data_IF_281579746095
#
_entry.id   IF_281579746095
#
_cell.length_a   1.000
_cell.length_b   1.000
_cell.length_c   1.000
_cell.angle_alpha   90.00
_cell.angle_beta   90.00
_cell.angle_gamma   90.00
#
_symmetry.space_group_name_H-M   'P 1'
#
loop_
_entity.id
_entity.type
_entity.pdbx_description
1 polymer ?
#
# COMPACT_ATOMS: atom_id res chain seq x y z
N UNK A 1 56.77 -27.17 -0.14
CA UNK A 1 57.70 -25.73 0.29
C UNK A 1 57.10 -24.62 0.38
N UNK A 2 57.68 -24.69 1.68
CA UNK A 2 56.55 -23.23 2.74
C UNK A 2 55.44 -23.81 3.37
N UNK A 3 55.35 -24.03 4.78
CA UNK A 3 54.51 -24.04 6.00
C UNK A 3 55.15 -22.68 6.56
N UNK A 4 54.45 -21.47 7.09
CA UNK A 4 54.76 -21.17 8.10
C UNK A 4 53.28 -20.71 9.06
N UNK A 5 53.96 -21.22 10.51
CA UNK A 5 52.88 -21.44 11.72
C UNK A 5 52.69 -19.84 12.38
N UNK A 6 51.20 -19.29 13.18
CA UNK A 6 51.38 -19.06 14.44
C UNK A 6 51.78 -17.56 14.30
N UNK A 7 50.70 -16.86 14.94
CA UNK A 7 50.55 -16.00 16.49
C UNK A 7 49.71 -15.72 16.84
N UNK A 8 49.66 -16.03 18.07
CA UNK A 8 47.79 -16.07 19.16
C UNK A 8 48.50 -14.38 19.63
N UNK A 9 48.14 -13.59 19.57
CA UNK A 9 48.10 -12.68 20.55
C UNK A 9 46.65 -12.63 21.90
N UNK A 10 46.59 -12.71 22.98
CA UNK A 10 46.49 -12.41 24.02
C UNK A 10 46.59 -11.63 24.93
N UNK A 11 46.09 -11.02 25.46
CA UNK A 11 46.45 -9.40 26.38
C UNK A 11 46.14 -8.38 25.79
N UNK A 12 45.72 -7.22 26.77
CA UNK A 12 44.53 -7.36 27.81
C UNK A 12 44.14 -5.70 28.06
N UNK A 13 43.56 -5.88 29.25
CA UNK A 13 42.76 -4.53 29.75
C UNK A 13 42.61 -3.19 29.07
N UNK A 14 41.90 -2.30 29.33
CA UNK A 14 41.06 -1.95 30.63
C UNK A 14 40.22 -0.63 30.52
N UNK A 15 39.17 -0.87 31.32
CA UNK A 15 38.54 0.58 31.78
C UNK A 15 37.82 0.72 30.05
N UNK A 16 36.05 1.01 30.63
CA UNK A 16 35.27 1.58 30.29
C UNK A 16 34.07 1.52 31.35
N UNK A 17 34.02 1.39 32.13
CA UNK A 17 33.30 1.76 33.48
C UNK A 17 32.94 2.85 33.52
N UNK A 18 31.88 3.78 34.16
CA UNK A 18 31.30 5.27 34.23
C UNK A 18 31.10 5.89 32.96
N UNK A 19 30.23 6.46 32.59
CA UNK A 19 29.04 7.29 32.50
C UNK A 19 27.98 7.53 31.62
N UNK A 20 26.57 6.35 32.11
CA UNK A 20 25.82 6.71 31.94
C UNK A 20 25.21 7.29 33.46
N UNK A 21 25.56 8.62 33.11
CA UNK A 21 24.94 9.72 34.38
C UNK A 21 23.56 9.48 34.11
N UNK A 22 22.38 9.48 34.92
CA UNK A 22 21.08 9.08 34.94
C UNK A 22 20.63 10.48 34.58
N UNK A 23 19.94 10.57 33.86
CA UNK A 23 18.50 10.87 33.16
C UNK A 23 17.13 11.08 34.50
N UNK A 24 17.77 11.15 35.57
CA UNK A 24 16.47 11.28 37.04
C UNK A 24 15.34 12.18 35.93
N UNK A 25 14.65 11.26 35.81
CA UNK A 25 12.82 11.45 35.46
C UNK A 25 12.57 11.19 36.58
N UNK A 26 13.15 11.72 37.37
CA UNK A 26 12.14 12.17 39.04
C UNK A 26 11.34 13.45 39.06
N UNK A 27 10.60 13.66 38.13
CA UNK A 27 9.84 14.93 38.30
C UNK A 27 8.50 14.34 38.64
N UNK A 28 8.18 14.47 40.31
CA UNK A 28 6.52 14.30 40.70
C UNK A 28 5.46 13.91 40.16
N UNK A 29 5.40 12.72 41.09
CA UNK A 29 4.28 12.25 41.68
C UNK A 29 4.12 13.07 42.70
N UNK A 30 3.45 14.39 42.00
CA UNK A 30 3.05 15.32 43.13
C UNK A 30 1.57 15.08 42.83
N UNK A 31 0.67 14.45 43.90
CA UNK A 31 -0.90 14.55 44.21
C UNK A 31 -1.54 13.91 42.91
N UNK A 32 -2.03 13.11 42.78
CA UNK A 32 -3.23 11.97 41.87
C UNK A 32 -4.39 12.60 43.09
N UNK A 33 -4.63 13.83 43.12
CA UNK A 33 -6.20 14.23 43.52
C UNK A 33 -6.66 14.52 42.31
N UNK A 34 -7.83 13.21 42.78
CA UNK A 34 -8.95 13.08 41.98
C UNK A 34 -9.27 13.65 40.65
N UNK A 35 -8.06 13.42 39.46
CA UNK A 35 -8.56 13.60 38.34
C UNK A 35 -10.11 12.74 37.74
N UNK A 36 -10.83 13.54 38.30
CA UNK A 36 -11.88 12.88 38.14
C UNK A 36 -12.53 11.58 36.55
N UNK A 37 -12.58 10.56 37.27
CA UNK A 37 -12.83 9.63 35.87
C UNK A 37 -14.22 10.01 35.07
N UNK A 38 -13.74 10.89 34.46
CA UNK A 38 -15.03 10.97 33.83
C UNK A 38 -15.93 10.28 33.15
N UNK A 39 -17.10 9.94 33.75
CA UNK A 39 -18.19 9.07 33.79
C UNK A 39 -18.23 8.25 32.22
N UNK A 40 -17.53 6.75 32.05
CA UNK A 40 -17.50 6.78 30.61
C UNK A 40 -18.64 6.60 30.96
N UNK A 41 -19.90 6.80 29.39
CA UNK A 41 -21.06 6.41 28.75
C UNK A 41 -20.88 5.61 27.77
N UNK A 42 -21.04 4.28 28.09
CA UNK A 42 -21.12 3.49 26.55
C UNK A 42 -22.18 3.52 25.36
N UNK A 43 -22.85 4.48 26.15
CA UNK A 43 -24.31 4.68 25.52
C UNK A 43 -23.59 5.93 24.80
N UNK A 44 -22.88 6.84 25.07
CA UNK A 44 -21.94 7.98 24.26
C UNK A 44 -20.96 7.04 23.04
N UNK A 45 -20.34 6.55 23.26
CA UNK A 45 -19.63 5.87 22.29
C UNK A 45 -20.68 4.88 21.07
N UNK A 46 -21.50 4.58 21.42
CA UNK A 46 -22.45 4.03 20.51
C UNK A 46 -23.64 4.96 20.26
N UNK A 47 -24.16 5.86 20.19
CA UNK A 47 -24.05 7.14 19.75
C UNK A 47 -23.65 7.86 18.82
N UNK A 48 -22.44 8.26 18.89
CA UNK A 48 -21.06 8.71 18.30
C UNK A 48 -21.20 8.06 16.88
N UNK A 49 -21.06 6.21 17.21
CA UNK A 49 -20.79 5.17 15.92
C UNK A 49 -21.88 5.01 15.33
N UNK A 50 -23.04 5.25 15.46
CA UNK A 50 -24.18 5.07 14.95
C UNK A 50 -24.89 6.37 14.08
N UNK A 51 -23.62 7.63 14.39
CA UNK A 51 -23.96 8.51 13.83
C UNK A 51 -22.70 8.68 12.39
N UNK A 52 -21.39 8.03 13.26
CA UNK A 52 -20.55 7.99 12.25
C UNK A 52 -21.05 6.75 11.10
N UNK A 53 -21.73 6.00 11.23
CA UNK A 53 -22.66 5.48 10.38
C UNK A 53 -23.21 5.78 9.32
N UNK A 54 -24.20 6.69 9.96
CA UNK A 54 -25.01 7.54 8.88
C UNK A 54 -24.27 8.28 8.20
N UNK A 55 -23.15 9.10 8.54
CA UNK A 55 -22.58 9.99 7.46
C UNK A 55 -21.45 8.96 6.71
N UNK A 56 -21.29 8.34 7.19
CA UNK A 56 -20.30 6.63 6.12
C UNK A 56 -20.70 6.78 4.70
N UNK A 57 -22.42 5.76 5.28
CA UNK A 57 -23.46 5.41 4.37
C UNK A 57 -24.21 7.22 3.06
N UNK A 58 -23.87 8.53 4.30
CA UNK A 58 -24.39 9.45 3.16
C UNK A 58 -22.88 9.92 2.34
N UNK A 59 -21.54 9.63 2.72
CA UNK A 59 -20.27 10.21 2.31
C UNK A 59 -20.47 8.40 0.82
N UNK A 60 -20.61 7.56 1.50
CA UNK A 60 -20.73 6.43 -0.10
C UNK A 60 -21.41 6.49 -1.05
N UNK A 61 -22.68 7.69 -0.57
CA UNK A 61 -23.01 8.00 -1.73
C UNK A 61 -23.21 9.51 -2.66
N UNK A 62 -22.06 10.04 -1.81
CA UNK A 62 -21.49 11.40 -2.76
C UNK A 62 -20.65 11.04 -4.41
N UNK A 63 -21.15 11.26 -5.66
CA UNK A 63 -20.60 11.51 -6.61
C UNK A 63 -19.50 12.52 -6.15
N UNK A 64 -17.97 12.15 -6.75
CA UNK A 64 -17.16 13.34 -7.15
C UNK A 64 -17.59 14.35 -7.87
N UNK A 65 -17.20 15.43 -8.47
CA UNK A 65 -16.91 15.94 -8.94
C UNK A 65 -16.96 15.90 -10.64
N UNK A 66 -16.67 16.10 -12.13
CA UNK A 66 -16.50 15.51 -12.94
C UNK A 66 -14.87 15.68 -13.11
N UNK A 67 -14.64 14.43 -13.39
CA UNK A 67 -12.93 14.69 -13.47
C UNK A 67 -12.38 14.52 -14.92
N UNK A 68 -11.99 16.02 -15.44
CA UNK A 68 -11.66 16.57 -16.72
C UNK A 68 -10.21 15.79 -16.64
N UNK A 69 -9.68 15.70 -15.44
CA UNK A 69 -7.89 16.00 -15.72
C UNK A 69 -7.17 14.87 -15.03
N UNK A 70 -6.55 14.43 -14.82
CA UNK A 70 -5.36 13.52 -13.80
C UNK A 70 -4.36 14.57 -13.46
N UNK A 71 -3.15 14.14 -12.60
CA UNK A 71 -2.30 14.30 -12.27
C UNK A 71 -1.12 13.29 -12.47
N UNK A 72 0.09 13.30 -13.48
CA UNK A 72 1.28 12.77 -13.31
C UNK A 72 2.19 13.68 -13.38
N UNK A 73 3.48 13.11 -12.44
CA UNK A 73 4.93 14.03 -12.85
C UNK A 73 4.73 15.08 -12.30
N UNK A 74 3.90 15.49 -11.10
CA UNK A 74 3.68 17.00 -10.56
C UNK A 74 2.64 17.63 -11.63
N UNK A 75 2.80 17.09 -12.70
CA UNK A 75 1.73 18.43 -13.81
C UNK A 75 0.13 17.17 -13.98
N UNK A 76 -0.92 18.07 -14.39
CA UNK A 76 -2.54 17.80 -14.73
C UNK A 76 -2.29 18.02 -16.01
N UNK A 77 -2.74 16.98 -16.12
CA UNK A 77 -3.19 16.04 -17.90
C UNK A 77 -4.89 15.59 -18.04
N UNK A 78 -5.01 16.33 -19.45
CA UNK A 78 -6.29 16.03 -19.95
C UNK A 78 -6.84 14.77 -20.09
N UNK A 79 -8.46 14.83 -20.37
CA UNK A 79 -8.48 13.26 -20.19
C UNK A 79 -10.30 14.14 -21.32
N UNK A 80 -9.64 12.90 -22.56
CA UNK A 80 -8.77 11.73 -23.15
C UNK A 80 -7.74 11.92 -23.59
N UNK A 81 -6.67 11.08 -22.83
CA UNK A 81 -5.11 11.45 -23.55
C UNK A 81 -5.36 10.43 -24.74
N UNK A 82 -4.99 10.87 -26.54
CA UNK A 82 -5.29 10.48 -26.86
C UNK A 82 -3.63 9.89 -27.73
N UNK A 83 -3.46 8.95 -28.58
CA UNK A 83 -2.34 9.11 -28.86
C UNK A 83 -2.18 9.96 -30.17
N UNK A 84 -0.79 10.51 -30.13
CA UNK A 84 -0.41 11.92 -31.41
C UNK A 84 0.03 10.75 -32.48
N UNK A 85 -0.50 10.62 -33.35
CA UNK A 85 -0.54 9.65 -34.71
C UNK A 85 0.85 10.07 -35.27
N UNK A 86 1.50 11.45 -35.37
CA UNK A 86 2.80 11.81 -35.54
C UNK A 86 3.17 11.44 -34.43
N UNK A 87 3.57 11.32 -33.42
CA UNK A 87 4.78 11.39 -32.28
C UNK A 87 4.84 9.49 -32.47
N UNK A 88 6.40 9.27 -32.55
CA UNK A 88 7.25 8.24 -32.57
C UNK A 88 6.80 7.47 -31.20
N UNK A 89 6.48 6.10 -30.92
CA UNK A 89 6.70 5.76 -29.65
C UNK A 89 8.07 5.43 -29.47
N UNK A 90 7.97 5.66 -27.84
CA UNK A 90 9.57 5.95 -26.98
C UNK A 90 9.81 4.11 -27.08
N UNK A 91 11.45 4.03 -27.24
CA UNK A 91 12.03 3.00 -27.06
C UNK A 91 11.79 2.79 -25.47
N UNK A 92 11.64 2.05 -24.65
CA UNK A 92 12.23 1.42 -23.42
C UNK A 92 13.57 1.41 -22.91
N UNK A 93 14.08 1.51 -22.49
CA UNK A 93 15.69 0.49 -21.95
C UNK A 93 15.30 -0.66 -21.38
N UNK A 94 15.87 -1.66 -20.74
CA UNK A 94 15.21 -2.66 -20.61
C UNK A 94 14.82 -2.72 -18.69
N UNK A 95 15.45 -2.02 -18.21
CA UNK A 95 14.72 -1.72 -16.77
C UNK A 95 13.61 -1.07 -16.73
N UNK A 96 13.23 -0.38 -17.69
CA UNK A 96 11.73 0.24 -17.84
C UNK A 96 10.92 -0.23 -18.16
N UNK A 97 11.29 -1.26 -19.08
CA UNK A 97 10.40 -2.54 -19.81
C UNK A 97 10.05 -3.45 -18.27
N UNK A 98 11.36 -3.47 -17.44
CA UNK A 98 11.12 -4.97 -16.34
C UNK A 98 10.00 -4.10 -15.06
N UNK A 99 10.01 -2.74 -15.29
CA UNK A 99 9.52 -1.88 -14.45
C UNK A 99 7.89 -1.98 -14.82
N UNK A 100 7.62 -1.65 -16.05
CA UNK A 100 6.48 -2.14 -16.99
C UNK A 100 5.55 -3.00 -16.35
N UNK A 101 6.45 -4.24 -16.86
CA UNK A 101 6.10 -5.27 -16.67
C UNK A 101 5.69 -6.19 -15.14
N UNK A 102 6.84 -5.67 -13.85
CA UNK A 102 6.53 -5.65 -12.73
C UNK A 102 4.83 -5.36 -12.36
N UNK A 103 4.61 -3.61 -13.10
CA UNK A 103 3.73 -2.98 -13.03
C UNK A 103 2.12 -3.74 -13.58
N UNK A 104 2.20 -4.26 -15.17
CA UNK A 104 1.44 -4.87 -15.35
C UNK A 104 1.16 -6.18 -14.76
N UNK A 105 2.05 -6.84 -14.09
CA UNK A 105 1.52 -8.03 -13.41
C UNK A 105 0.82 -7.69 -12.13
N UNK A 106 0.71 -6.67 -11.14
CA UNK A 106 0.14 -6.30 -10.04
C UNK A 106 -1.01 -5.68 -10.47
N UNK A 107 -1.38 -4.54 -11.39
CA UNK A 107 -2.56 -3.67 -11.82
C UNK A 107 -2.95 -4.01 -13.08
N UNK A 108 -1.88 -4.53 -14.18
CA UNK A 108 -2.22 -4.61 -15.18
C UNK A 108 -3.90 -5.89 -15.76
N UNK A 109 -3.79 -5.68 -16.56
CA UNK A 109 -5.09 -6.86 -17.40
C UNK A 109 -5.27 -6.86 -19.11
N UNK A 110 -5.44 -8.71 -19.24
CA UNK A 110 -4.93 -9.45 -20.32
C UNK A 110 -6.55 -9.25 -20.29
N UNK A 111 -7.66 -8.80 -21.41
CA UNK A 111 -9.35 -8.51 -21.10
C UNK A 111 -9.69 -9.25 -22.85
N UNK A 112 -10.70 -9.58 -23.10
CA UNK A 112 -11.41 -10.38 -24.10
C UNK A 112 -12.60 -9.65 -23.77
N UNK A 113 -13.05 -8.42 -24.44
CA UNK A 113 -14.25 -8.05 -24.11
C UNK A 113 -15.55 -8.43 -24.78
N UNK A 114 -15.07 -8.98 -26.21
CA UNK A 114 -15.96 -9.67 -26.56
C UNK A 114 -15.22 -10.78 -27.40
N UNK A 115 -15.74 -12.25 -27.49
CA UNK A 115 -15.02 -13.32 -28.36
C UNK A 115 -15.03 -12.63 -29.88
N UNK A 116 -16.10 -12.15 -30.14
CA UNK A 116 -16.32 -11.99 -31.91
C UNK A 116 -15.78 -10.17 -31.75
N UNK A 117 -15.05 -9.91 -31.50
CA UNK A 117 -13.86 -8.77 -31.61
C UNK A 117 -12.42 -9.44 -31.86
N UNK A 118 -11.71 -8.65 -33.05
CA UNK A 118 -10.87 -9.42 -34.02
C UNK A 118 -9.65 -9.36 -33.17
N UNK A 119 -9.74 -8.75 -31.78
CA UNK A 119 -8.50 -8.16 -31.11
C UNK A 119 -8.63 -8.45 -29.29
N UNK A 120 -7.28 -9.06 -28.76
CA UNK A 120 -7.72 -8.71 -26.96
C UNK A 120 -7.25 -7.65 -26.72
N UNK A 121 -7.06 -6.70 -25.67
CA UNK A 121 -6.51 -5.78 -25.14
C UNK A 121 -5.92 -5.55 -23.71
N UNK A 122 -4.84 -4.92 -23.46
CA UNK A 122 -4.53 -4.60 -22.40
C UNK A 122 -4.70 -3.21 -21.61
N UNK A 123 -4.68 -3.12 -20.47
CA UNK A 123 -5.05 -2.52 -19.57
C UNK A 123 -4.15 -2.39 -18.14
N UNK A 124 -4.12 -0.96 -17.97
CA UNK A 124 -3.74 -0.59 -16.76
C UNK A 124 -4.79 -0.02 -16.04
N UNK A 125 -4.93 0.13 -14.63
CA UNK A 125 -5.70 1.06 -14.16
C UNK A 125 -5.20 2.27 -12.75
N UNK A 126 -4.93 3.22 -12.61
CA UNK A 126 -5.02 3.98 -11.10
C UNK A 126 -5.78 4.74 -10.90
N UNK A 127 -5.21 5.41 -9.85
CA UNK A 127 -6.05 6.79 -9.19
C UNK A 127 -5.67 7.61 -9.92
N UNK A 128 -6.76 8.85 -10.62
CA UNK A 128 -6.77 10.17 -11.08
C UNK A 128 -5.18 10.73 -9.88
N UNK A 129 -4.80 10.28 -9.02
CA UNK A 129 -3.74 11.23 -8.81
C UNK A 129 -2.19 10.79 -8.94
N UNK A 130 -2.21 9.57 -9.44
CA UNK A 130 -0.99 9.03 -9.79
C UNK A 130 -0.60 8.34 -10.88
N UNK A 131 -0.88 9.20 -12.36
CA UNK A 131 -1.24 8.48 -13.35
C UNK A 131 0.08 8.32 -13.90
N UNK A 132 1.36 8.77 -13.31
CA UNK A 132 2.95 8.78 -13.63
C UNK A 132 3.10 7.61 -14.83
N UNK A 133 2.85 5.73 -14.14
CA UNK A 133 2.72 4.59 -14.61
C UNK A 133 1.77 4.36 -16.34
N UNK A 134 0.65 5.14 -16.34
CA UNK A 134 -0.17 5.38 -17.04
C UNK A 134 0.56 6.01 -18.57
N UNK A 135 1.34 7.16 -17.87
CA UNK A 135 1.76 7.93 -19.40
C UNK A 135 3.27 6.70 -19.93
N UNK A 136 3.72 6.29 -18.39
CA UNK A 136 4.88 5.42 -18.91
C UNK A 136 4.46 4.27 -20.39
N UNK A 137 3.13 3.82 -19.90
CA UNK A 137 2.67 3.07 -20.79
C UNK A 137 2.12 3.55 -22.16
N UNK A 138 1.24 4.52 -22.31
CA UNK A 138 0.97 5.34 -22.74
C UNK A 138 2.23 5.66 -24.63
N UNK A 139 3.40 6.49 -23.67
CA UNK A 139 4.47 6.89 -24.37
C UNK A 139 5.31 5.50 -25.04
N UNK A 140 5.29 4.46 -24.18
CA UNK A 140 6.34 3.39 -25.13
C UNK A 140 5.16 2.18 -26.04
N UNK A 141 3.74 2.36 -25.46
CA UNK A 141 3.21 1.37 -26.16
C UNK A 141 1.61 2.08 -27.44
N UNK A 142 1.71 3.19 -26.98
CA UNK A 142 0.39 3.49 -27.64
C UNK A 142 -0.70 3.84 -26.59
N UNK A 143 -1.89 3.85 -27.65
CA UNK A 143 -3.23 3.57 -26.87
C UNK A 143 -4.11 4.86 -26.63
N UNK A 144 -4.75 5.25 -25.26
CA UNK A 144 -5.19 6.20 -24.49
C UNK A 144 -5.44 5.90 -23.19
N UNK A 145 -5.39 6.84 -22.88
CA UNK A 145 -6.07 7.17 -21.30
C UNK A 145 -7.34 7.60 -21.00
N UNK A 146 -7.95 7.36 -20.52
CA UNK A 146 -9.77 7.64 -20.62
C UNK A 146 -9.91 7.76 -18.73
N UNK A 147 -10.76 8.27 -18.49
CA UNK A 147 -11.46 7.88 -17.45
C UNK A 147 -12.51 6.67 -17.27
N UNK A 148 -12.31 5.94 -16.24
CA UNK A 148 -13.06 4.15 -15.73
C UNK A 148 -13.92 4.44 -15.47
N UNK A 149 -13.45 5.00 -13.74
CA UNK A 149 -14.62 4.98 -12.73
C UNK A 149 -14.71 7.16 -12.51
N UNK A 150 -15.59 7.30 -12.00
CA UNK A 150 -15.69 9.00 -11.76
C UNK A 150 -15.21 9.12 -10.02
N UNK A 151 -15.02 8.29 -9.42
CA UNK A 151 -15.19 8.00 -8.08
C UNK A 151 -16.22 8.59 -7.35
N UNK A 152 -16.58 8.02 -6.05
CA UNK A 152 -17.92 8.06 -4.94
C UNK A 152 -17.03 7.71 -3.62
N UNK A 153 -17.73 9.02 -2.57
CA UNK A 153 -17.32 8.66 -1.47
C UNK A 153 -16.18 8.91 -1.17
N UNK A 154 -15.38 7.60 -0.41
CA UNK A 154 -13.89 7.19 0.15
C UNK A 154 -13.02 6.85 -1.68
N UNK A 155 -13.49 6.25 -2.80
CA UNK A 155 -13.09 5.90 -3.29
C UNK A 155 -13.12 7.08 -4.52
N UNK A 156 -11.41 7.09 -4.60
CA UNK A 156 -11.10 7.86 -5.41
C UNK A 156 -11.42 7.43 -7.60
N UNK A 157 -11.23 8.61 -8.07
CA UNK A 157 -11.15 8.27 -9.45
C UNK A 157 -10.61 7.59 -9.93
N UNK A 158 -10.00 6.87 -11.23
CA UNK A 158 -9.74 5.75 -11.53
C UNK A 158 -9.96 6.41 -13.05
N UNK A 159 -8.59 6.67 -13.42
CA UNK A 159 -7.90 6.50 -14.88
C UNK A 159 -8.03 5.07 -15.65
N UNK A 160 -7.31 4.94 -16.63
CA UNK A 160 -7.42 3.65 -17.12
C UNK A 160 -6.59 4.21 -19.00
N UNK A 161 -5.59 3.28 -18.66
CA UNK A 161 -4.68 3.55 -19.94
C UNK A 161 -5.37 1.96 -20.55
N UNK A 162 -5.55 1.96 -21.80
CA UNK A 162 -5.70 0.82 -22.42
C UNK A 162 -5.22 0.97 -24.26
N UNK A 163 -4.84 -0.25 -24.66
CA UNK A 163 -4.22 -0.54 -25.80
C UNK A 163 -5.24 -1.75 -26.50
N UNK A 164 -5.54 -2.21 -27.94
CA UNK A 164 -6.32 -2.92 -28.42
C UNK A 164 -5.76 -3.18 -29.40
N UNK A 165 -5.95 -4.36 -30.70
CA UNK A 165 -5.62 -4.34 -32.19
C UNK A 165 -4.37 -5.01 -32.54
N UNK A 166 -3.29 -4.41 -33.31
CA UNK A 166 -1.83 -4.57 -33.18
C UNK A 166 -1.36 -4.26 -32.39
N UNK A 167 -1.44 -2.75 -31.81
CA UNK A 167 -0.51 -2.10 -30.84
C UNK A 167 0.19 -2.98 -29.51
N UNK A 168 -1.62 -3.48 -29.04
CA UNK A 168 -1.80 -4.80 -27.82
C UNK A 168 -0.87 -5.59 -27.85
N UNK A 169 -1.00 -6.73 -29.03
CA UNK A 169 0.11 -7.63 -29.12
C UNK A 169 1.54 -6.98 -29.05
N UNK A 170 1.71 -6.01 -30.06
CA UNK A 170 3.08 -5.19 -29.80
C UNK A 170 3.77 -5.18 -28.09
N UNK A 171 3.12 -4.70 -27.56
CA UNK A 171 3.24 -4.63 -25.94
C UNK A 171 3.31 -5.90 -25.48
N UNK A 172 2.38 -6.39 -25.82
CA UNK A 172 2.31 -7.56 -25.10
C UNK A 172 3.22 -9.03 -25.13
N UNK A 173 4.13 -8.77 -26.19
CA UNK A 173 5.54 -9.34 -26.85
C UNK A 173 6.08 -8.44 -26.13
N UNK A 174 6.32 -7.39 -25.80
CA UNK A 174 7.22 -6.56 -25.36
C UNK A 174 7.12 -7.34 -24.09
N UNK A 175 6.22 -7.05 -23.14
CA UNK A 175 6.04 -7.49 -21.85
C UNK A 175 6.15 -9.11 -21.72
N UNK A 176 5.70 -9.84 -22.40
CA UNK A 176 5.64 -11.02 -22.00
C UNK A 176 7.33 -11.67 -21.78
N UNK A 177 8.40 -11.09 -22.31
CA UNK A 177 9.97 -11.61 -21.63
C UNK A 177 10.51 -11.04 -20.52
N UNK A 178 9.50 -10.09 -19.94
CA UNK A 178 9.89 -9.45 -18.51
C UNK A 178 8.50 -9.45 -17.23
N UNK A 179 7.70 -10.38 -17.69
CA UNK A 179 6.55 -10.59 -16.82
C UNK A 179 6.94 -12.48 -16.47
N UNK A 180 6.65 -11.80 -14.78
CA UNK A 180 6.59 -13.42 -14.07
C UNK A 180 4.92 -13.97 -13.91
N UNK A 181 4.03 -13.08 -13.57
CA UNK A 181 2.88 -13.44 -13.57
C UNK A 181 1.80 -13.49 -14.61
N UNK A 182 2.22 -12.91 -15.35
CA UNK A 182 0.97 -12.99 -16.58
C UNK A 182 1.68 -13.53 -17.76
N UNK A 183 2.52 -13.89 -17.84
CA UNK A 183 3.45 -14.53 -19.11
C UNK A 183 2.19 -15.38 -20.15
N UNK A 184 1.80 -16.07 -19.29
CA UNK A 184 0.91 -16.71 -20.60
C UNK A 184 -0.39 -16.20 -21.04
N UNK A 185 -0.81 -15.54 -20.03
CA UNK A 185 -1.72 -14.18 -20.76
C UNK A 185 -1.44 -13.45 -21.38
N UNK A 186 -0.38 -12.85 -21.95
CA UNK A 186 0.66 -12.21 -22.65
C UNK A 186 1.14 -12.76 -23.93
N UNK A 187 1.14 -14.12 -23.67
CA UNK A 187 1.27 -15.27 -24.95
C UNK A 187 0.17 -15.05 -25.93
N UNK A 188 -0.88 -15.33 -24.96
CA UNK A 188 -2.22 -15.70 -25.77
C UNK A 188 -2.67 -14.51 -26.64
N UNK A 189 -2.28 -13.36 -25.70
CA UNK A 189 -2.54 -12.04 -26.36
C UNK A 189 -1.43 -11.76 -27.86
N UNK A 190 -0.33 -12.08 -27.57
CA UNK A 190 0.19 -12.00 -28.60
C UNK A 190 -0.25 -13.07 -30.03
N UNK A 191 -0.74 -14.06 -29.56
CA UNK A 191 -0.70 -15.10 -30.57
C UNK A 191 -2.52 -14.80 -30.88
N UNK A 192 -2.91 -14.07 -30.76
CA UNK A 192 -4.33 -13.45 -30.54
C UNK A 192 -5.16 -13.88 -31.99
N UNK A 193 -5.67 -15.23 -32.27
CA UNK A 193 -6.36 -15.48 -33.31
C UNK A 193 -7.26 -14.59 -34.49
N UNK A 194 -6.97 -15.01 -35.76
CA UNK A 194 -8.07 -14.06 -36.55
C UNK A 194 -9.63 -14.84 -36.02
N UNK A 195 -9.56 -16.07 -36.71
CA UNK A 195 -10.43 -17.19 -36.97
C UNK A 195 -11.42 -17.26 -35.04
N UNK A 196 -12.92 -16.49 -35.48
CA UNK A 196 -13.55 -16.46 -34.53
C UNK A 196 -14.00 -17.99 -33.05
N UNK A 197 -13.68 -19.50 -33.76
CA UNK A 197 -13.92 -20.33 -33.33
C UNK A 197 -12.59 -20.43 -31.93
N UNK A 198 -11.40 -20.37 -33.03
CA UNK A 198 -10.48 -20.47 -31.83
C UNK A 198 -10.03 -18.98 -30.57
N UNK A 199 -10.77 -17.78 -31.18
CA UNK A 199 -11.11 -17.19 -29.98
C UNK A 199 -11.88 -17.05 -28.98
N UNK A 200 -12.95 -17.85 -28.82
CA UNK A 200 -13.88 -18.71 -28.15
C UNK A 200 -13.11 -19.43 -27.28
N UNK A 201 -12.29 -20.01 -27.76
CA UNK A 201 -10.91 -21.10 -27.35
C UNK A 201 -10.54 -20.64 -26.00
N UNK A 202 -9.52 -19.41 -26.47
CA UNK A 202 -8.42 -19.01 -25.67
C UNK A 202 -9.12 -17.98 -24.57
N UNK A 203 -10.21 -17.76 -24.99
CA UNK A 203 -11.19 -16.47 -23.80
C UNK A 203 -11.39 -17.88 -23.22
N UNK A 204 -12.10 -18.90 -22.87
CA UNK A 204 -12.21 -19.92 -21.95
C UNK A 204 -10.68 -20.22 -21.16
N UNK A 205 -9.62 -20.96 -22.06
CA UNK A 205 -8.40 -20.76 -21.27
C UNK A 205 -7.73 -19.96 -20.83
N UNK A 206 -7.85 -18.53 -20.99
CA UNK A 206 -7.49 -17.48 -20.28
C UNK A 206 -8.34 -17.06 -19.16
N UNK A 207 -9.63 -17.68 -19.19
CA UNK A 207 -10.49 -17.30 -17.77
C UNK A 207 -10.00 -18.55 -16.38
N UNK A 208 -9.58 -19.86 -17.11
CA UNK A 208 -8.96 -20.98 -16.26
C UNK A 208 -7.74 -20.60 -15.89
N UNK A 209 -6.97 -20.09 -16.62
CA UNK A 209 -5.43 -19.71 -16.07
C UNK A 209 -6.01 -18.75 -15.26
N UNK A 210 -6.87 -17.43 -15.11
CA UNK A 210 -6.68 -16.62 -14.35
C UNK A 210 -7.53 -17.49 -12.56
N UNK A 211 -7.81 -18.55 -12.85
CA UNK A 211 -8.62 -19.38 -11.70
C UNK A 211 -7.42 -20.09 -11.27
N UNK A 212 -6.36 -21.01 -12.03
CA UNK A 212 -5.36 -21.97 -11.45
C UNK A 212 -4.27 -21.00 -11.79
N UNK A 213 -4.01 -20.28 -11.35
CA UNK A 213 -2.11 -19.89 -11.04
C UNK A 213 -1.64 -21.61 -11.55
N UNK A 214 -0.41 -21.29 -12.44
CA UNK A 214 0.69 -22.16 -12.55
C UNK A 214 1.77 -21.57 -12.90
N UNK A 215 2.91 -21.34 -12.04
CA UNK A 215 4.07 -20.86 -12.63
C UNK A 215 4.64 -21.52 -13.59
N UNK A 216 4.77 -20.58 -14.82
CA UNK A 216 5.75 -21.37 -15.62
C UNK A 216 7.50 -20.87 -15.39
N UNK A 217 7.83 -21.55 -16.39
CA UNK A 217 9.69 -21.82 -16.00
C UNK A 217 9.83 -19.58 -15.69
N UNK A 218 10.96 -19.70 -14.41
CA UNK A 218 10.86 -18.45 -14.17
C UNK A 218 11.78 -17.35 -14.85
N UNK A 219 11.38 -16.46 -15.59
CA UNK A 219 12.63 -15.51 -15.25
C UNK A 219 13.22 -15.18 -13.90
N UNK A 220 14.17 -14.61 -13.71
CA UNK A 220 15.16 -14.26 -12.41
C UNK A 220 14.49 -12.81 -11.98
N UNK A 221 13.54 -12.12 -10.94
CA UNK A 221 13.29 -11.51 -10.83
C UNK A 221 14.37 -10.06 -10.42
N UNK A 222 14.10 -8.97 -10.74
CA UNK A 222 14.96 -8.04 -10.81
C UNK A 222 14.47 -6.67 -9.78
N UNK A 223 15.56 -5.46 -9.32
CA UNK A 223 15.24 -4.69 -8.89
C UNK A 223 13.99 -3.79 -9.31
N UNK A 224 14.45 -3.62 -10.93
CA UNK A 224 13.16 -3.03 -11.76
C UNK A 224 12.08 -3.46 -11.73
N UNK A 225 11.86 -4.76 -12.23
CA UNK A 225 10.87 -5.61 -11.82
C UNK A 225 9.87 -5.82 -10.34
N UNK A 226 10.44 -5.69 -9.28
CA UNK A 226 10.33 -5.48 -8.18
C UNK A 226 9.19 -3.68 -7.50
N UNK A 227 10.39 -2.98 -8.40
CA UNK A 227 9.61 -1.66 -8.20
C UNK A 227 8.58 -1.27 -9.13
N UNK A 228 8.43 -1.63 -10.58
CA UNK A 228 6.93 -2.00 -10.71
C UNK A 228 5.78 -2.25 -9.82
N UNK A 229 6.08 -3.81 -9.15
CA UNK A 229 5.40 -4.68 -8.84
C UNK A 229 5.06 -4.25 -7.71
N UNK A 230 6.15 -3.58 -6.98
CA UNK A 230 5.66 -3.15 -5.53
C UNK A 230 4.79 -1.48 -5.62
N UNK A 231 5.40 -0.73 -6.56
CA UNK A 231 4.07 0.23 -6.83
C UNK A 231 2.75 -0.14 -7.35
N UNK A 232 2.21 -1.80 -7.81
CA UNK A 232 1.10 -1.65 -8.14
C UNK A 232 0.55 -2.49 -6.71
N UNK A 233 1.17 -3.49 -6.12
CA UNK A 233 0.96 -4.49 -4.98
C UNK A 233 1.28 -4.01 -3.52
N UNK A 234 2.28 -3.64 -3.71
CA UNK A 234 2.99 -2.72 -2.38
C UNK A 234 2.72 -1.73 -1.66
N UNK A 235 3.23 -2.09 -0.58
CA UNK A 235 2.38 -0.82 0.54
C UNK A 235 3.49 -0.95 1.54
N UNK A 236 3.59 0.74 2.43
CA UNK A 236 4.63 1.66 3.04
C UNK A 236 3.68 1.54 4.27
N UNK A 237 3.97 0.89 5.55
CA UNK A 237 3.11 0.99 7.14
C UNK A 237 4.55 1.36 7.77
N UNK A 238 4.08 2.39 8.35
CA UNK A 238 4.42 2.90 9.61
C UNK A 238 3.37 3.18 10.63
N UNK A 239 3.84 1.88 11.66
CA UNK A 239 2.90 1.38 12.62
C UNK A 239 2.86 2.35 13.59
N UNK A 240 1.38 2.33 14.36
CA UNK A 240 0.76 3.27 15.12
C UNK A 240 1.89 3.25 16.56
N UNK A 241 2.59 2.50 17.35
CA UNK A 241 2.90 1.93 18.26
C UNK A 241 4.21 1.58 18.00
N UNK A 242 5.02 2.69 18.55
CA UNK A 242 6.85 1.76 18.11
C UNK A 242 7.47 2.82 17.18
N UNK A 243 8.51 2.94 16.39
CA UNK A 243 9.50 3.20 16.10
C UNK A 243 10.02 2.28 14.61
N UNK A 244 8.95 2.45 13.93
CA UNK A 244 9.61 1.35 12.81
C UNK A 244 8.48 1.71 11.39
N UNK A 245 9.56 0.74 10.26
CA UNK A 245 8.94 0.81 9.14
C UNK A 245 8.32 -0.91 8.76
N UNK A 246 7.25 -1.18 8.18
CA UNK A 246 6.89 -2.37 7.38
C UNK A 246 7.03 -2.11 5.92
N UNK A 247 7.58 -3.06 5.36
CA UNK A 247 7.39 -2.75 3.81
C UNK A 247 6.46 -4.11 3.42
N UNK A 248 5.59 -4.33 2.81
CA UNK A 248 5.12 -5.47 2.39
C UNK A 248 4.29 -5.59 0.85
N UNK A 249 4.15 -6.93 0.35
CA UNK A 249 3.56 -6.96 -0.95
C UNK A 249 2.68 -8.11 -0.51
N UNK A 250 1.01 -7.68 -0.89
CA UNK A 250 -0.09 -8.88 -0.43
C UNK A 250 -0.34 -9.15 -1.99
N UNK A 251 -0.26 -10.99 -2.54
CA UNK A 251 -0.51 -11.36 -3.22
C UNK A 251 -1.30 -12.86 -3.21
N UNK A 252 -2.64 -12.99 -3.81
CA UNK A 252 -2.96 -14.60 -3.73
C UNK A 252 -2.44 -16.00 -3.62
N UNK A 253 -1.58 -15.81 -4.66
CA UNK A 253 -0.44 -16.88 -4.91
C UNK A 253 0.58 -16.55 -4.19
N UNK A 254 1.04 -17.52 -3.49
CA UNK A 254 1.93 -17.51 -2.71
C UNK A 254 3.57 -17.71 -2.95
N UNK A 255 3.40 -18.48 -4.16
CA UNK A 255 4.49 -18.32 -4.89
C UNK A 255 5.41 -17.68 -5.72
N UNK A 256 4.36 -16.74 -5.83
CA UNK A 256 5.15 -15.24 -6.44
C UNK A 256 5.81 -14.78 -5.25
N UNK A 257 5.13 -14.34 -4.29
CA UNK A 257 6.08 -14.20 -2.99
C UNK A 257 7.21 -14.90 -2.26
N UNK A 258 6.86 -16.05 -2.74
CA UNK A 258 8.33 -17.05 -2.81
C UNK A 258 9.19 -16.55 -3.46
N UNK A 259 9.09 -16.45 -4.93
CA UNK A 259 10.22 -15.67 -5.97
C UNK A 259 11.01 -14.20 -4.97
N UNK A 260 10.40 -13.81 -5.00
CA UNK A 260 10.16 -12.39 -4.16
C UNK A 260 11.19 -12.58 -2.99
N UNK A 261 10.80 -13.48 -2.47
CA UNK A 261 11.13 -13.61 -1.19
C UNK A 261 13.06 -14.30 -1.48
N UNK A 262 12.89 -15.32 -2.38
CA UNK A 262 14.16 -15.84 -2.57
C UNK A 262 15.38 -14.62 -3.29
N UNK A 263 14.75 -14.25 -4.16
CA UNK A 263 15.51 -12.66 -4.90
C UNK A 263 15.99 -11.61 -3.25
N UNK A 264 15.23 -11.04 -2.55
CA UNK A 264 15.30 -10.60 -1.60
C UNK A 264 16.29 -11.34 -0.51
N UNK A 265 16.22 -12.25 -0.46
CA UNK A 265 17.39 -12.90 0.62
C UNK A 265 19.02 -13.19 0.01
N UNK A 266 18.60 -13.73 -1.45
CA UNK A 266 20.14 -13.40 -2.19
C UNK A 266 20.31 -11.86 -2.13
N UNK A 267 19.92 -10.65 -2.07
CA UNK A 267 20.55 -9.09 -1.68
C UNK A 267 20.69 -9.33 -0.14
N UNK A 268 20.32 -10.15 0.27
CA UNK A 268 20.76 -9.99 2.09
C UNK A 268 19.43 -9.32 2.81
N UNK A 269 18.33 -9.47 2.23
CA UNK A 269 16.94 -8.84 2.54
C UNK A 269 16.40 -9.82 3.44
N UNK A 270 16.37 -10.19 4.68
CA UNK A 270 15.61 -10.65 5.47
C UNK A 270 13.80 -10.29 5.56
N UNK A 271 13.35 -11.02 5.07
CA UNK A 271 11.96 -10.84 4.98
C UNK A 271 10.91 -12.21 4.92
N UNK A 272 9.93 -11.88 5.37
CA UNK A 272 9.08 -13.35 5.65
C UNK A 272 7.89 -13.51 4.81
N UNK A 273 7.59 -14.17 4.38
CA UNK A 273 5.82 -14.68 3.71
C UNK A 273 5.00 -15.40 4.26
N UNK A 274 3.62 -14.60 4.90
CA UNK A 274 2.88 -14.58 5.87
C UNK A 274 1.67 -14.84 5.32
N UNK A 275 0.94 -16.59 5.93
CA UNK A 275 -0.32 -16.85 5.28
C UNK A 275 -1.48 -15.66 6.21
N UNK A 276 -2.40 -14.60 5.25
CA UNK A 276 -3.30 -13.90 5.48
C UNK A 276 -4.67 -14.83 5.35
N UNK A 277 -5.59 -13.49 5.60
CA UNK A 277 -7.31 -14.18 5.62
C UNK A 277 -7.38 -14.40 4.04
N UNK A 278 -8.70 -14.94 3.98
CA UNK A 278 -9.03 -14.95 2.80
C UNK A 278 -8.26 -15.86 1.58
N UNK A 279 -7.16 -16.56 2.17
CA UNK A 279 -6.03 -17.12 0.38
C UNK A 279 -5.64 -15.73 0.61
N UNK A 280 -5.48 -15.19 1.22
CA UNK A 280 -3.75 -14.52 0.68
C UNK A 280 -2.85 -14.29 1.34
N UNK A 281 -1.81 -14.01 0.83
CA UNK A 281 -0.38 -14.23 1.33
C UNK A 281 0.14 -12.99 1.29
N UNK A 282 0.89 -12.40 2.10
CA UNK A 282 1.89 -11.39 2.54
C UNK A 282 3.13 -11.65 2.59
N UNK A 283 4.32 -10.78 1.84
CA UNK A 283 5.39 -10.55 1.83
C UNK A 283 5.83 -9.74 2.99
N UNK A 284 6.40 -9.78 4.13
CA UNK A 284 6.47 -8.59 4.78
C UNK A 284 8.63 -8.46 5.19
N UNK A 285 8.67 -7.31 4.93
CA UNK A 285 10.15 -6.90 5.51
C UNK A 285 9.49 -5.84 6.92
N UNK A 286 9.64 -6.31 7.96
CA UNK A 286 10.07 -5.46 9.56
C UNK A 286 11.25 -5.07 9.67
N UNK A 287 12.47 -4.95 9.61
CA UNK A 287 14.00 -4.70 10.15
C UNK A 287 13.90 -2.83 9.56
N UNK A 288 13.64 -1.64 10.50
CA UNK A 288 13.82 -0.70 9.56
C UNK A 288 14.78 -0.42 8.53
N UNK A 289 16.22 -0.55 9.01
CA UNK A 289 17.24 -0.88 7.76
C UNK A 289 17.31 -1.22 6.76
N UNK A 290 16.58 -2.79 6.78
CA UNK A 290 15.87 -3.61 5.52
C UNK A 290 15.18 -2.56 4.65
N UNK A 291 13.66 -2.27 5.39
CA UNK A 291 12.96 -1.73 4.63
C UNK A 291 13.74 -0.03 4.32
N UNK A 292 14.71 0.45 4.73
CA UNK A 292 15.01 1.35 4.28
C UNK A 292 16.28 1.34 2.90
N UNK A 293 17.11 0.24 3.10
CA UNK A 293 17.46 -0.58 2.12
C UNK A 293 16.67 -0.85 0.87
N UNK A 294 15.54 -1.52 0.66
CA UNK A 294 15.13 -1.93 0.28
C UNK A 294 13.86 -0.67 -0.63
N UNK A 295 13.89 0.44 -0.23
CA UNK A 295 13.33 1.56 -0.97
C UNK A 295 14.05 2.17 -1.33
N UNK A 296 15.41 2.50 -0.91
CA UNK A 296 16.07 3.19 -1.69
C UNK A 296 16.85 2.21 -3.02
N UNK A 297 16.76 1.29 -3.20
CA UNK A 297 16.84 0.15 -4.52
C UNK A 297 16.07 0.05 -5.17
N UNK A 298 14.50 -0.25 -4.65
CA UNK A 298 13.23 0.61 -5.16
C UNK A 298 13.48 1.70 -6.26
N UNK A 299 13.59 2.92 -5.51
CA UNK A 299 13.69 4.69 -5.70
C UNK A 299 15.09 4.08 -7.06
N UNK A 300 16.14 3.56 -6.99
CA UNK A 300 17.26 3.44 -7.65
C UNK A 300 16.56 3.28 -9.27
N UNK A 301 15.70 1.87 -8.89
CA UNK A 301 15.28 1.14 -10.05
C UNK A 301 13.99 1.48 -10.60
N UNK A 302 13.78 3.11 -10.41
CA UNK A 302 12.65 3.43 -10.82
C UNK A 302 11.35 3.41 -10.08
N UNK A 303 11.29 3.38 -9.13
CA UNK A 303 9.56 3.23 -8.42
C UNK A 303 9.08 4.51 -8.71
N UNK A 304 7.47 4.78 -9.20
CA UNK A 304 7.04 6.30 -9.93
C UNK A 304 6.23 6.17 -8.36
N UNK A 305 5.21 5.34 -8.77
CA UNK A 305 3.76 5.78 -7.94
C UNK A 305 4.15 5.89 -6.33
N UNK A 306 4.91 4.93 -5.67
CA UNK A 306 5.08 5.21 -4.38
C UNK A 306 6.44 5.99 -4.04
N UNK A 307 6.94 6.66 -4.82
CA UNK A 307 8.46 7.01 -5.05
C UNK A 307 8.10 8.56 -3.45
N UNK A 308 7.08 9.23 -3.18
CA UNK A 308 7.23 10.76 -2.11
C UNK A 308 6.74 9.69 -1.04
N UNK A 309 5.94 8.53 -1.02
CA UNK A 309 5.99 7.89 0.20
C UNK A 309 7.26 7.28 0.61
N UNK A 310 7.95 6.70 -0.06
CA UNK A 310 9.23 6.15 0.19
C UNK A 310 10.08 6.81 0.64
N UNK A 311 10.45 8.25 -0.25
CA UNK A 311 11.28 9.55 0.08
C UNK A 311 11.15 10.27 1.54
N UNK A 312 9.46 9.85 2.38
CA UNK A 312 9.44 10.38 3.51
C UNK A 312 9.48 9.57 5.09
N UNK A 313 9.64 8.03 4.13
CA UNK A 313 10.07 6.99 5.27
C UNK A 313 11.32 7.23 5.45
N UNK A 314 12.13 7.41 4.10
CA UNK A 314 13.77 7.65 4.25
C UNK A 314 14.48 8.59 5.00
N UNK A 315 13.46 9.77 5.26
CA UNK A 315 13.75 10.52 5.72
C UNK A 315 13.33 10.62 7.54
N UNK A 316 13.07 9.95 7.95
CA UNK A 316 12.19 9.36 8.71
C UNK A 316 12.97 9.46 10.25
N UNK A 317 13.47 10.15 11.27
CA UNK A 317 13.71 10.18 12.32
C UNK A 317 13.47 9.69 13.77
N UNK A 318 13.54 9.88 15.05
CA UNK A 318 12.66 9.01 16.19
C UNK A 318 12.00 10.42 16.64
N UNK A 319 12.58 11.44 16.44
CA UNK A 319 11.78 12.72 16.74
C UNK A 319 11.03 13.11 16.13
N UNK A 320 10.68 12.56 14.66
CA UNK A 320 9.51 12.93 13.25
C UNK A 320 8.29 12.20 13.22
N UNK A 321 9.12 10.91 13.84
CA UNK A 321 7.95 10.09 13.28
C UNK A 321 6.31 10.16 13.14
N UNK A 322 6.19 10.93 14.48
CA UNK A 322 4.50 11.51 14.08
C UNK A 322 4.20 11.99 13.02
N UNK A 323 5.13 13.06 12.73
CA UNK A 323 4.91 14.16 11.43
C UNK A 323 5.38 13.27 9.89
N UNK A 324 6.21 12.29 10.07
CA UNK A 324 6.08 11.85 9.09
C UNK A 324 4.69 10.52 8.85
N UNK A 325 4.10 10.13 9.76
CA UNK A 325 3.05 9.33 9.83
C UNK A 325 1.72 10.22 9.26
N UNK A 326 1.47 11.77 9.90
CA UNK A 326 1.09 12.40 9.21
C UNK A 326 0.81 13.03 7.25
N UNK A 327 1.98 13.22 7.24
CA UNK A 327 2.56 13.03 5.81
C UNK A 327 2.57 12.21 5.05
N UNK A 328 2.62 10.85 5.55
CA UNK A 328 2.30 9.21 5.04
C UNK A 328 1.00 9.26 4.79
N UNK A 329 0.00 9.84 5.63
CA UNK A 329 -1.49 9.78 5.50
C UNK A 329 -2.15 10.55 4.21
N UNK A 330 -1.70 11.03 4.13
CA UNK A 330 -1.56 12.37 2.72
C UNK A 330 -1.23 11.62 1.13
N UNK A 331 -0.52 11.29 1.35
CA UNK A 331 0.32 10.38 0.12
C UNK A 331 -0.50 8.99 -0.42
N UNK A 332 -1.31 8.11 0.80
CA UNK A 332 -1.67 6.84 0.67
C UNK A 332 -2.75 7.29 0.14
N UNK A 333 -3.38 6.04 -0.21
CA UNK A 333 -5.21 5.96 -0.59
C UNK A 333 -5.66 6.12 0.85
N UNK A 334 -7.08 6.56 1.05
CA UNK A 334 -8.08 6.65 1.87
C UNK A 334 -8.15 5.40 2.58
N UNK A 335 -8.28 4.15 2.08
CA UNK A 335 -8.57 3.01 2.77
C UNK A 335 -7.99 3.30 4.14
N UNK A 336 -8.88 2.74 5.21
CA UNK A 336 -8.21 2.76 6.84
C UNK A 336 -8.16 4.30 6.99
N UNK A 337 -8.19 5.18 6.15
CA UNK A 337 -8.21 6.73 7.03
C UNK A 337 -8.80 6.84 8.27
N UNK A 338 -10.29 6.57 8.14
CA UNK A 338 -10.64 6.64 9.57
C UNK A 338 -10.37 5.44 10.65
N UNK A 339 -9.69 4.63 10.51
CA UNK A 339 -8.94 3.94 11.17
C UNK A 339 -7.62 4.17 12.00
N UNK A 340 -7.55 5.25 11.40
CA UNK A 340 -5.69 5.85 11.53
C UNK A 340 -5.74 6.31 13.04
N UNK A 341 -4.96 6.15 13.72
CA UNK A 341 -4.75 6.91 15.32
C UNK A 341 -3.97 8.31 14.93
N UNK A 342 -4.45 9.18 15.33
CA UNK A 342 -4.13 10.37 14.86
C UNK A 342 -2.37 10.68 16.39
N UNK A 343 -1.85 11.44 16.57
CA UNK A 343 -0.71 11.97 17.66
C UNK A 343 -1.16 11.50 18.76
N UNK A 344 -2.37 12.20 19.31
CA UNK A 344 -2.62 11.79 21.10
C UNK A 344 -2.88 10.49 21.07
N UNK A 345 -3.89 10.07 19.91
CA UNK A 345 -4.15 8.73 20.12
C UNK A 345 -2.76 7.72 19.99
N UNK A 346 -1.94 7.71 19.46
CA UNK A 346 -1.23 7.34 19.82
C UNK A 346 -0.46 7.47 20.95
N UNK A 347 -0.36 8.24 21.64
CA UNK A 347 0.31 8.77 23.09
C UNK A 347 -0.48 7.71 23.89
N UNK A 348 -2.22 7.76 23.67
CA UNK A 348 -2.61 6.87 24.64
C UNK A 348 -2.50 5.37 24.21
N UNK A 349 -2.31 5.13 23.05
CA UNK A 349 -1.82 3.51 22.92
C UNK A 349 -0.36 3.11 23.10
N UNK A 350 0.34 4.12 23.42
CA UNK A 350 1.49 3.46 24.12
C UNK A 350 1.41 3.35 25.33
N UNK A 351 0.78 4.04 26.02
CA UNK A 351 0.37 3.93 27.60
C UNK A 351 -0.38 2.94 28.01
N UNK A 352 -1.89 2.51 27.19
CA UNK A 352 -2.60 1.26 27.28
C UNK A 352 -1.72 0.35 27.25
N UNK A 353 -0.39 0.49 25.99
CA UNK A 353 0.92 -0.86 25.70
C UNK A 353 1.48 -0.82 26.92
N UNK A 354 2.03 -0.08 27.55
CA UNK A 354 2.94 0.00 28.36
C UNK A 354 2.20 -0.28 30.02
N UNK A 355 0.97 -0.22 30.38
CA UNK A 355 0.39 -0.72 31.55
C UNK A 355 -0.02 -1.98 30.97
N UNK A 356 -0.12 -2.84 30.15
CA UNK A 356 -0.62 -4.26 29.77
C UNK A 356 0.69 -5.04 30.19
N UNK A 357 2.35 -4.03 29.97
CA UNK A 357 3.27 -5.14 30.10
C UNK A 357 3.55 -4.97 31.50
N UNK A 358 3.11 -3.68 32.62
CA UNK A 358 3.34 -3.94 33.56
C UNK A 358 2.54 -4.54 34.38
N UNK A 359 1.55 -4.62 33.96
CA UNK A 359 0.60 -5.79 34.38
C UNK A 359 0.85 -7.34 34.69
N UNK A 360 1.19 -7.58 33.32
CA UNK A 360 1.85 -9.16 32.65
C UNK A 360 3.13 -8.99 34.47
N UNK A 361 3.80 -8.31 34.08
CA UNK A 361 4.90 -8.12 35.38
C UNK A 361 4.92 -8.40 36.51
N UNK A 362 3.58 -7.23 36.99
CA UNK A 362 3.59 -7.45 38.73
C UNK A 362 2.98 -8.82 38.81
N UNK A 363 2.14 -9.43 37.54
CA UNK A 363 1.02 -10.87 37.95
C UNK A 363 2.42 -12.03 37.70
N UNK A 364 3.31 -11.47 37.29
CA UNK A 364 4.40 -12.68 37.28
C UNK A 364 5.60 -12.61 38.60
N UNK A 365 5.24 -11.21 39.45
CA UNK A 365 5.95 -11.03 40.42
C UNK A 365 5.43 -11.48 41.78
N UNK A 366 3.96 -11.93 41.87
CA UNK A 366 3.22 -12.70 42.77
C UNK A 366 2.11 -11.27 43.42
N UNK A 367 2.73 -9.89 42.82
CA UNK A 367 2.31 -8.68 43.44
C UNK A 367 0.85 -8.10 42.91
N UNK A 368 -0.65 -8.97 43.50
CA UNK A 368 -1.63 -8.98 43.01
C UNK A 368 -2.44 -7.68 43.06
N UNK A 369 -2.39 -6.92 44.03
CA UNK A 369 -2.77 -5.66 44.60
C UNK A 369 -2.35 -4.73 43.74
N UNK A 370 -1.29 -4.58 43.43
CA UNK A 370 -0.46 -3.84 42.18
C UNK A 370 -1.10 -3.80 40.65
N UNK A 371 -1.21 -5.35 40.77
CA UNK A 371 -1.76 -5.24 39.30
C UNK A 371 -3.29 -5.09 39.07
N UNK A 372 -3.95 -5.35 40.74
CA UNK A 372 -5.63 -4.42 40.32
C UNK A 372 -5.89 -3.05 40.07
N UNK A 373 -4.89 -2.48 41.03
CA UNK A 373 -5.00 -0.99 40.53
C UNK A 373 -4.07 -0.64 39.28
N UNK A 374 -3.25 -1.42 38.54
CA UNK A 374 -3.31 -1.02 37.28
C UNK A 374 -4.31 -1.28 36.39
N UNK A 375 -5.24 -2.63 36.46
CA UNK A 375 -5.88 -3.11 35.63
C UNK A 375 -7.28 -1.69 35.57
N UNK A 376 -7.70 -1.13 36.80
CA UNK A 376 -8.56 0.00 36.83
C UNK A 376 -7.86 0.99 35.93
N UNK A 377 -6.51 1.67 35.80
CA UNK A 377 -6.27 2.79 34.95
C UNK A 377 -6.24 2.43 34.05
N UNK A 378 -5.55 0.89 33.42
CA UNK A 378 -5.66 0.55 31.86
C UNK A 378 -7.45 0.77 31.89
N UNK A 379 -8.27 0.23 32.17
CA UNK A 379 -9.46 -0.28 32.05
C UNK A 379 -10.26 1.92 31.44
N UNK A 380 -10.01 2.52 32.54
CA UNK A 380 -10.20 4.08 32.54
C UNK A 380 -9.77 4.38 31.36
N UNK A 381 -7.99 4.38 30.46
CA UNK A 381 -7.70 4.80 29.83
C UNK A 381 -7.61 3.91 28.15
N UNK A 382 -8.49 2.81 28.34
CA UNK A 382 -9.47 2.23 26.96
C UNK A 382 -10.44 2.87 26.86
N UNK A 383 -11.22 2.92 27.62
CA UNK A 383 -12.63 4.08 27.89
C UNK A 383 -12.50 4.85 27.77
N UNK A 384 -11.72 5.94 27.61
CA UNK A 384 -11.33 7.64 26.85
C UNK A 384 -10.68 7.23 25.64
N UNK A 385 -9.13 6.26 25.50
CA UNK A 385 -9.11 6.02 24.02
C UNK A 385 -10.29 5.75 22.94
N UNK A 386 -11.27 4.74 23.75
CA UNK A 386 -12.80 4.55 22.64
C UNK A 386 -13.56 5.83 22.41
N UNK A 387 -13.56 6.65 23.38
CA UNK A 387 -14.38 7.97 23.28
C UNK A 387 -13.81 8.83 22.22
N UNK A 388 -12.29 9.11 22.68
CA UNK A 388 -11.28 9.89 21.85
C UNK A 388 -11.37 9.21 20.37
N UNK A 389 -11.45 8.67 20.47
CA UNK A 389 -11.35 7.66 18.62
C UNK A 389 -12.60 7.74 18.01
N UNK A 390 -13.52 7.54 18.68
CA UNK A 390 -14.75 7.70 17.82
C UNK A 390 -15.12 9.19 17.54
N UNK A 391 -14.70 10.15 18.52
CA UNK A 391 -14.93 11.52 18.51
C UNK A 391 -14.67 11.92 17.02
N UNK A 392 -13.07 11.73 17.14
CA UNK A 392 -11.87 12.02 16.24
C UNK A 392 -12.22 11.61 14.93
N UNK A 393 -12.65 10.12 14.82
CA UNK A 393 -13.32 9.76 13.46
C UNK A 393 -14.40 10.43 12.94
N UNK A 394 -15.22 10.79 13.96
CA UNK A 394 -16.49 12.03 12.80
C UNK A 394 -16.27 13.07 12.76
N UNK A 395 -15.42 13.70 13.00
CA UNK A 395 -15.02 15.09 12.78
C UNK A 395 -13.98 14.91 11.67
N UNK A 396 -13.23 13.86 11.20
CA UNK A 396 -12.21 13.63 10.04
C UNK A 396 -13.65 13.38 8.74
N UNK A 397 -14.60 12.64 9.29
CA UNK A 397 -15.59 12.25 8.24
C UNK A 397 -16.58 13.32 7.72
N UNK A 398 -17.02 14.12 8.83
CA UNK A 398 -17.41 15.25 8.87
C UNK A 398 -16.75 16.50 7.61
N UNK A 399 -15.55 16.68 7.96
CA UNK A 399 -14.19 17.09 7.25
C UNK A 399 -14.11 17.06 5.65
N UNK A 400 -14.40 15.74 5.57
CA UNK A 400 -14.30 14.99 4.54
C UNK A 400 -15.32 15.24 3.38
N UNK A 401 -16.68 15.10 3.90
CA UNK A 401 -17.98 15.53 3.77
C UNK A 401 -17.75 16.88 2.96
N UNK A 402 -17.70 17.99 4.05
CA UNK A 402 -17.48 19.18 3.87
C UNK A 402 -16.63 19.50 2.35
N UNK A 403 -15.39 18.78 2.52
CA UNK A 403 -14.24 18.86 1.61
C UNK A 403 -14.80 18.60 0.11
N UNK A 404 -15.43 17.41 -0.15
CA UNK A 404 -16.38 16.50 -1.34
C UNK A 404 -17.05 17.49 -1.99
N UNK A 405 -18.40 17.91 -0.97
CA UNK A 405 -19.28 18.78 -1.44
C UNK A 405 -19.02 20.13 -1.89
N UNK A 406 -18.10 20.69 -1.06
CA UNK A 406 -17.25 22.01 -1.58
C UNK A 406 -16.30 21.71 -2.83
N UNK A 407 -16.21 20.66 -3.17
CA UNK A 407 -15.21 20.65 -4.82
C UNK A 407 -16.57 20.10 -5.79
N UNK A 408 -17.71 20.49 -5.42
CA UNK A 408 -18.73 20.52 -6.37
C UNK A 408 -19.04 18.77 -6.60
N UNK A 409 -18.77 18.18 -5.45
CA UNK A 409 -19.31 16.70 -5.05
C UNK A 409 -20.57 16.93 -5.22
N UNK A 410 -21.57 16.24 -5.52
CA UNK A 410 -23.09 16.04 -5.10
C UNK A 410 -23.62 14.40 -5.11
N UNK A 411 -24.80 14.34 -4.68
CA UNK A 411 -25.41 12.95 -4.23
C UNK A 411 -26.05 12.59 -5.65
N UNK A 412 -25.84 11.63 -6.07
CA UNK A 412 -26.12 10.54 -7.11
C UNK A 412 -27.50 10.67 -6.77
N UNK A 413 -28.32 11.51 -7.71
CA UNK A 413 -29.54 11.90 -7.91
C UNK A 413 -30.40 10.51 -8.47
N UNK A 414 -31.22 9.46 -7.77
CA UNK A 414 -31.88 7.73 -7.96
C UNK A 414 -32.25 8.64 -9.61
N UNK A 415 -31.74 9.36 -10.34
CA UNK A 415 -32.68 9.32 -11.88
C UNK A 415 -32.36 7.71 -12.25
N UNK A 416 -33.50 7.23 -12.16
CA UNK A 416 -34.17 5.52 -12.32
C UNK A 416 -33.29 5.13 -13.34
N UNK A 417 -32.39 3.85 -13.36
CA UNK A 417 -31.89 3.03 -14.31
C UNK A 417 -33.19 2.51 -14.82
N UNK A 418 -33.72 3.47 -15.68
CA UNK A 418 -34.95 2.86 -16.66
C UNK A 418 -34.39 3.04 -18.09
N UNK A 419 -33.24 2.96 -18.63
CA UNK A 419 -32.30 2.82 -19.40
C UNK A 419 -31.68 1.39 -19.59
N UNK A 420 -32.10 0.37 -19.81
CA UNK A 420 -31.32 -0.63 -20.75
C UNK A 420 -33.17 -1.41 -21.14
#
# INVERSE_FOLDING_TARGET
MLAVQLSVVRNGAALLHRRLSGNACTSRIGDARQTGVQNYQPQQVEKLNRRFDRLKCYLDKLAWPAITHFQAFGGDHELPVALDKTRALRQLSRGELEYAAGFFDGDGCVSVNNPSMRSCSLAVNQSSSHGEALLLFHAAFGGSITLSSSGQGCKRAVVKWRVCGHSARAAAAALQNASLVKTLQLQMAVEWPVCPSRRRELTKQMSEIKRSYTLSTWNTCSWHYLAGFFDAEGHIHVPACGFGVRLGVTQKHAEILHVIQGFLEEEGVNCAVIRGYQNWHRLEVSKIDACRLVLRRLIAAGMLVKKAAAEVVLGMTLSEYTSVREELSGLVGLQGRYMRLGADACGRSKSIHSLQLQIRRQISSRKLPEAELLKVQLLGLQQEHTLLKAESRLQLLRRDIRLLLGRGGALRSRVCALRS
#
